data_IF_945926929638
#
_entry.id   IF_945926929638
#
_cell.length_a   1.000
_cell.length_b   1.000
_cell.length_c   1.000
_cell.angle_alpha   90.00
_cell.angle_beta   90.00
_cell.angle_gamma   90.00
#
_symmetry.space_group_name_H-M   'P 1'
#
loop_
_entity.id
_entity.type
_entity.pdbx_description
1 polymer ?
#
# COMPACT_ATOMS: atom_id res chain seq x y z
N UNK A 1 28.52 -11.98 35.20
CA UNK A 1 28.61 -10.49 34.42
C UNK A 1 27.39 -10.03 33.84
N UNK A 2 27.21 -8.88 34.23
CA UNK A 2 25.75 -8.17 33.51
C UNK A 2 26.57 -7.62 32.31
N UNK A 3 26.53 -7.85 31.05
CA UNK A 3 26.08 -7.12 29.83
C UNK A 3 25.76 -6.13 29.43
N UNK A 4 25.93 -4.93 29.47
CA UNK A 4 25.27 -3.46 29.14
C UNK A 4 25.28 -3.88 27.50
N UNK A 5 24.11 -3.65 27.04
CA UNK A 5 24.37 -3.45 25.56
C UNK A 5 24.12 -2.38 25.28
N UNK A 6 25.10 -1.71 24.32
CA UNK A 6 25.17 -0.01 24.34
C UNK A 6 24.48 0.08 22.77
N UNK A 7 23.39 0.56 22.17
CA UNK A 7 22.82 0.98 21.05
C UNK A 7 23.77 2.40 20.54
N UNK A 8 24.34 2.05 18.97
CA UNK A 8 24.31 3.17 18.31
C UNK A 8 23.73 3.32 16.99
N UNK A 9 23.09 4.17 17.21
CA UNK A 9 22.16 5.32 15.66
C UNK A 9 23.22 5.98 14.89
N UNK A 10 22.88 5.48 13.76
CA UNK A 10 24.33 6.04 12.58
C UNK A 10 23.14 5.79 11.10
N UNK A 11 22.60 7.00 10.62
CA UNK A 11 21.52 7.32 9.72
C UNK A 11 23.06 8.02 8.28
N UNK A 12 23.10 7.28 7.33
CA UNK A 12 23.25 7.89 6.44
C UNK A 12 22.14 8.13 4.89
N UNK A 13 22.05 8.86 4.76
CA UNK A 13 21.28 8.73 3.31
C UNK A 13 22.17 9.37 2.08
N UNK A 14 21.53 8.26 1.13
CA UNK A 14 22.03 8.28 -0.43
C UNK A 14 20.74 8.82 -1.32
N UNK A 15 21.23 9.49 -2.04
CA UNK A 15 20.04 10.36 -2.69
C UNK A 15 20.29 9.51 -4.06
N UNK A 16 19.22 9.11 -4.58
CA UNK A 16 19.36 8.73 -6.35
C UNK A 16 17.73 9.00 -6.41
N UNK A 17 17.47 10.48 -7.23
CA UNK A 17 16.47 10.86 -7.72
C UNK A 17 16.49 9.90 -9.04
N UNK A 18 15.38 8.78 -9.08
CA UNK A 18 14.88 8.83 -10.16
C UNK A 18 13.74 10.20 -10.83
N UNK A 19 14.04 10.62 -12.01
CA UNK A 19 13.07 11.21 -12.64
C UNK A 19 11.99 10.37 -13.09
N UNK A 20 10.32 10.64 -13.02
CA UNK A 20 9.30 9.81 -13.77
C UNK A 20 8.54 11.01 -14.47
N UNK A 21 8.55 10.58 -16.06
CA UNK A 21 7.50 11.71 -16.61
C UNK A 21 6.03 11.11 -16.22
N UNK A 22 5.18 11.91 -16.21
CA UNK A 22 3.69 11.71 -15.95
C UNK A 22 2.93 11.00 -17.33
N UNK A 23 2.89 9.90 -17.05
CA UNK A 23 2.06 8.96 -18.03
C UNK A 23 0.95 8.82 -17.55
N UNK A 24 -0.57 8.79 -17.93
CA UNK A 24 -1.50 8.08 -17.65
C UNK A 24 -1.31 6.95 -16.81
N UNK A 25 -1.65 6.90 -15.83
CA UNK A 25 -1.52 5.54 -14.43
C UNK A 25 -1.62 4.37 -15.87
N UNK A 26 -0.89 3.58 -15.40
CA UNK A 26 -0.98 1.78 -16.60
C UNK A 26 -1.73 1.47 -15.48
N UNK A 27 -2.44 0.17 -15.77
CA UNK A 27 -3.39 -0.72 -15.73
C UNK A 27 -2.41 -1.33 -14.48
N UNK A 28 -2.96 -1.48 -12.94
CA UNK A 28 -2.26 -1.96 -11.96
C UNK A 28 -2.00 -3.37 -11.73
N UNK A 29 -3.09 -3.58 -12.69
CA UNK A 29 -3.67 -5.79 -12.74
C UNK A 29 -2.27 -6.17 -13.89
N UNK A 30 -2.32 -7.65 -13.07
CA UNK A 30 -1.28 -8.49 -13.51
C UNK A 30 -1.85 -8.82 -15.17
N UNK A 31 -1.21 -8.83 -15.95
CA UNK A 31 -0.97 -9.01 -17.44
C UNK A 31 -1.37 -10.21 -17.56
N UNK A 32 -0.77 -12.02 -16.56
CA UNK A 32 -1.56 -12.83 -16.73
C UNK A 32 -2.91 -13.15 -16.16
N UNK A 33 -2.88 -12.92 -14.87
CA UNK A 33 -3.49 -13.01 -13.53
C UNK A 33 -4.76 -11.60 -13.30
N UNK A 34 -5.74 -11.42 -14.66
CA UNK A 34 -6.57 -10.41 -15.14
C UNK A 34 -8.20 -10.41 -14.89
N UNK A 35 -8.60 -11.80 -14.40
CA UNK A 35 -9.93 -12.18 -15.15
C UNK A 35 -10.65 -12.43 -13.22
N UNK A 36 -11.94 -11.75 -13.70
CA UNK A 36 -13.05 -11.70 -12.54
C UNK A 36 -14.04 -12.52 -13.01
N UNK A 37 -15.34 -13.48 -12.67
CA UNK A 37 -16.07 -13.48 -13.14
C UNK A 37 -17.56 -13.39 -12.67
N UNK A 38 -18.70 -12.55 -13.60
CA UNK A 38 -19.55 -12.36 -13.18
C UNK A 38 -20.81 -13.76 -13.39
N UNK A 39 -21.73 -13.72 -12.73
CA UNK A 39 -22.59 -15.14 -12.55
C UNK A 39 -23.46 -14.33 -14.06
N UNK A 40 -24.03 -13.36 -13.85
CA UNK A 40 -25.09 -12.89 -14.85
C UNK A 40 -24.55 -12.49 -16.42
N UNK A 41 -22.70 -12.10 -16.50
CA UNK A 41 -22.37 -12.33 -17.71
C UNK A 41 -20.98 -13.03 -17.91
N UNK A 42 -20.58 -13.89 -17.22
CA UNK A 42 -19.54 -14.39 -17.68
C UNK A 42 -18.17 -13.99 -16.81
N UNK A 43 -17.00 -13.92 -18.13
CA UNK A 43 -15.43 -13.51 -17.88
C UNK A 43 -15.81 -12.11 -17.78
N UNK A 44 -14.86 -11.36 -16.84
CA UNK A 44 -14.26 -10.02 -16.94
C UNK A 44 -12.78 -9.66 -17.13
N UNK A 45 -12.56 -9.16 -17.89
CA UNK A 45 -11.29 -8.73 -17.97
C UNK A 45 -11.04 -7.36 -17.51
N UNK A 46 -9.88 -7.30 -16.50
CA UNK A 46 -9.78 -6.19 -15.37
C UNK A 46 -8.59 -5.38 -16.30
N UNK A 47 -7.89 -6.02 -16.54
CA UNK A 47 -6.48 -5.30 -17.06
C UNK A 47 -7.37 -4.31 -18.39
N UNK A 48 -8.01 -5.23 -19.56
CA UNK A 48 -8.56 -4.90 -21.16
C UNK A 48 -7.04 -4.95 -21.64
N UNK A 49 -6.32 -3.53 -21.32
CA UNK A 49 -4.73 -3.10 -22.10
C UNK A 49 -3.98 -2.16 -21.17
N UNK A 50 -2.90 -2.38 -21.05
CA UNK A 50 -1.80 -1.17 -19.81
C UNK A 50 -2.58 0.37 -19.73
N UNK A 51 -3.22 1.05 -20.52
CA UNK A 51 -3.31 1.96 -20.72
C UNK A 51 -4.83 2.31 -20.05
N UNK A 52 -5.68 1.41 -20.12
CA UNK A 52 -7.12 1.73 -19.79
C UNK A 52 -7.78 1.26 -18.61
N UNK A 53 -6.93 -0.21 -18.11
CA UNK A 53 -7.59 -0.75 -17.21
C UNK A 53 -7.84 -0.12 -15.97
N UNK A 54 -8.01 -1.40 -15.18
CA UNK A 54 -8.34 -1.38 -13.75
C UNK A 54 -7.06 -0.50 -13.10
N UNK A 55 -7.29 0.10 -12.12
CA UNK A 55 -5.97 0.54 -11.64
C UNK A 55 -6.53 0.57 -10.03
N UNK A 56 -5.57 -0.23 -9.12
CA UNK A 56 -5.57 -0.30 -7.49
C UNK A 56 -4.69 1.16 -7.30
N UNK A 57 -5.77 1.79 -6.27
CA UNK A 57 -4.51 2.89 -5.77
C UNK A 57 -4.95 3.00 -4.12
N UNK A 58 -3.98 3.37 -3.83
CA UNK A 58 -3.76 3.67 -1.79
C UNK A 58 -5.35 3.97 -1.42
N UNK A 59 -5.81 4.94 -2.22
CA UNK A 59 -6.67 5.24 -1.73
C UNK A 59 -8.30 5.68 -2.55
N UNK A 60 -8.31 5.03 -4.05
CA UNK A 60 -9.10 4.81 -4.95
C UNK A 60 -8.86 4.15 -5.86
N UNK A 61 -9.87 3.15 -6.20
CA UNK A 61 -9.52 2.62 -7.28
C UNK A 61 -9.94 3.50 -8.43
N UNK A 62 -9.71 3.26 -10.07
CA UNK A 62 -9.99 3.96 -11.24
C UNK A 62 -9.74 3.30 -12.55
N UNK A 63 -10.07 3.52 -14.05
CA UNK A 63 -9.91 3.12 -14.61
C UNK A 63 -11.06 2.34 -14.90
N UNK A 64 -10.92 1.43 -15.61
CA UNK A 64 -12.11 0.48 -16.68
C UNK A 64 -11.93 -1.37 -16.36
N UNK A 65 -12.71 -2.21 -16.35
CA UNK A 65 -13.02 -3.23 -16.61
C UNK A 65 -13.80 -3.60 -18.10
N UNK A 66 -13.47 -4.86 -18.99
CA UNK A 66 -14.02 -4.70 -20.04
C UNK A 66 -15.37 -6.34 -19.52
N UNK A 67 -16.54 -6.45 -20.04
CA UNK A 67 -17.01 -7.70 -20.72
C UNK A 67 -18.24 -7.61 -21.82
N UNK A 68 -17.96 -8.73 -22.47
CA UNK A 68 -18.74 -8.72 -23.80
C UNK A 68 -20.11 -8.13 -23.68
N UNK A 69 -21.00 -8.96 -22.61
CA UNK A 69 -22.09 -8.63 -22.73
C UNK A 69 -22.99 -7.23 -22.19
N UNK A 70 -22.12 -6.69 -20.77
CA UNK A 70 -22.41 -5.30 -20.47
C UNK A 70 -21.18 -4.14 -20.79
N UNK A 71 -20.27 -4.71 -21.82
CA UNK A 71 -19.27 -3.22 -22.21
C UNK A 71 -18.66 -3.11 -20.75
N UNK A 72 -17.69 -1.50 -20.66
CA UNK A 72 -17.24 -1.05 -19.93
C UNK A 72 -17.64 -1.06 -18.21
N UNK A 73 -16.85 -1.38 -17.33
CA UNK A 73 -17.04 -0.76 -16.23
C UNK A 73 -16.27 -0.21 -15.73
N UNK A 74 -16.50 1.07 -14.75
CA UNK A 74 -16.22 2.23 -14.56
C UNK A 74 -15.66 2.07 -13.15
N UNK A 75 -14.60 2.23 -12.62
CA UNK A 75 -14.50 2.14 -10.84
C UNK A 75 -14.42 3.71 -10.36
N UNK A 76 -14.35 4.91 -11.19
CA UNK A 76 -14.16 5.42 -10.47
C UNK A 76 -13.14 6.69 -11.42
N UNK A 77 -13.41 7.87 -11.74
CA UNK A 77 -12.66 9.06 -12.45
C UNK A 77 -10.78 9.11 -11.92
N UNK A 78 -10.23 8.64 -10.74
CA UNK A 78 -9.56 8.93 -10.41
C UNK A 78 -9.34 9.94 -9.07
N UNK A 79 -10.45 10.95 -9.62
CA UNK A 79 -10.10 12.66 -8.99
C UNK A 79 -11.08 12.21 -8.10
N UNK A 80 -11.28 12.15 -6.92
CA UNK A 80 -12.43 12.43 -6.10
C UNK A 80 -12.51 13.64 -5.30
N UNK A 81 -13.65 14.63 -5.08
CA UNK A 81 -14.13 15.85 -5.01
C UNK A 81 -13.26 16.52 -4.13
N UNK A 82 -12.85 15.58 -3.28
CA UNK A 82 -12.29 16.08 -1.57
C UNK A 82 -11.11 16.06 -1.96
N UNK A 83 -10.42 15.34 -2.47
CA UNK A 83 -8.77 14.71 -3.58
C UNK A 83 -8.21 13.89 -2.24
N UNK A 84 -9.41 12.87 -1.87
CA UNK A 84 -8.49 11.72 -1.36
C UNK A 84 -9.44 10.85 -1.22
N UNK A 85 -10.96 10.75 -1.55
CA UNK A 85 -11.84 9.40 -1.83
C UNK A 85 -12.90 9.95 -2.46
N UNK A 86 -13.64 9.07 -2.83
CA UNK A 86 -14.72 9.56 -3.27
C UNK A 86 -15.84 9.36 -2.09
N UNK A 87 -16.77 10.55 -2.31
CA UNK A 87 -17.82 10.97 -0.84
C UNK A 87 -19.00 9.80 -1.33
N UNK A 88 -19.33 9.39 -2.83
CA UNK A 88 -20.07 8.12 -2.77
C UNK A 88 -21.56 8.61 -2.97
N UNK A 89 -21.71 10.30 -2.70
CA UNK A 89 -23.06 10.94 -1.99
C UNK A 89 -23.48 11.30 -3.57
N UNK A 90 -22.86 11.28 -4.53
CA UNK A 90 -23.20 12.06 -5.55
C UNK A 90 -22.87 11.09 -7.16
N UNK A 91 -23.76 11.30 -8.39
CA UNK A 91 -23.15 10.64 -9.79
C UNK A 91 -21.75 11.42 -10.40
N UNK A 92 -22.02 12.64 -9.64
CA UNK A 92 -20.49 12.93 -10.47
C UNK A 92 -19.12 12.68 -9.37
N UNK A 93 -19.15 12.38 -8.36
CA UNK A 93 -18.34 12.31 -7.27
C UNK A 93 -18.69 10.29 -6.73
N UNK A 94 -18.46 9.62 -7.66
CA UNK A 94 -18.59 8.21 -7.46
C UNK A 94 -17.33 7.52 -7.50
N UNK A 95 -17.19 6.40 -7.10
CA UNK A 95 -15.97 5.17 -7.10
C UNK A 95 -16.10 3.86 -6.13
N UNK A 96 -14.49 3.31 -6.20
CA UNK A 96 -14.64 2.40 -5.25
C UNK A 96 -13.17 2.75 -4.24
N UNK A 97 -13.78 3.35 -3.10
CA UNK A 97 -12.72 3.27 -2.50
C UNK A 97 -11.68 2.29 -1.74
N UNK A 98 -10.26 2.39 -1.89
CA UNK A 98 -9.18 0.94 -0.95
C UNK A 98 -9.38 1.98 0.69
N UNK A 99 -9.37 1.33 1.52
CA UNK A 99 -9.14 1.72 2.61
C UNK A 99 -7.27 1.95 3.26
N UNK A 100 -6.59 1.23 2.42
CA UNK A 100 -5.26 1.42 3.35
C UNK A 100 -4.95 -0.03 3.81
N UNK A 101 -6.18 -1.01 3.86
CA UNK A 101 -6.01 -2.42 4.41
C UNK A 101 -6.13 -3.34 3.53
N UNK A 102 -6.70 -3.33 2.11
CA UNK A 102 -6.69 -3.72 1.46
C UNK A 102 -7.88 -4.29 0.85
N UNK A 103 -9.20 -3.39 1.58
CA UNK A 103 -10.59 -3.20 1.73
C UNK A 103 -10.93 -2.29 0.71
N UNK A 104 -12.17 -3.09 -0.20
CA UNK A 104 -12.27 -2.04 -1.39
C UNK A 104 -14.29 -1.77 -0.91
N UNK A 105 -14.65 -0.86 -1.10
CA UNK A 105 -15.78 -0.09 -0.88
C UNK A 105 -16.35 1.15 -1.43
N UNK A 106 -17.58 0.63 -2.45
CA UNK A 106 -18.12 2.38 -3.12
C UNK A 106 -18.73 1.40 -4.42
N UNK A 107 -18.90 1.95 -5.49
CA UNK A 107 -19.64 1.81 -6.73
C UNK A 107 -18.89 2.11 -7.89
N UNK A 108 -19.30 0.70 -8.75
CA UNK A 108 -18.70 0.76 -9.84
C UNK A 108 -19.67 1.37 -10.93
N UNK A 109 -19.79 1.86 -12.27
CA UNK A 109 -21.05 2.04 -13.17
C UNK A 109 -20.67 1.03 -14.71
N UNK A 110 -21.72 0.99 -14.63
CA UNK A 110 -22.05 0.25 -16.40
C UNK A 110 -23.02 0.62 -17.07
N UNK A 111 -22.88 1.94 -18.38
CA UNK A 111 -23.97 2.11 -18.94
C UNK A 111 -25.02 0.79 -19.57
N UNK A 112 -24.76 -0.28 -19.18
CA UNK A 112 -25.63 -1.64 -19.63
C UNK A 112 -25.62 -2.62 -18.79
N UNK A 113 -24.86 -2.30 -17.86
CA UNK A 113 -25.73 -3.11 -16.49
C UNK A 113 -25.58 -2.19 -15.37
N UNK A 114 -26.08 -1.05 -14.88
CA UNK A 114 -26.08 -0.15 -13.96
C UNK A 114 -25.15 -0.40 -13.24
N UNK A 115 -25.32 -0.16 -11.39
CA UNK A 115 -25.14 -0.16 -10.71
C UNK A 115 -24.33 -1.57 -10.46
N UNK A 116 -22.77 -1.11 -9.82
CA UNK A 116 -22.22 -2.50 -9.72
C UNK A 116 -21.67 -2.05 -8.12
N UNK A 117 -22.20 -2.67 -6.88
CA UNK A 117 -21.86 -2.32 -5.38
C UNK A 117 -20.77 -3.09 -4.83
N UNK A 118 -19.94 -2.47 -4.40
CA UNK A 118 -18.40 -3.23 -3.61
C UNK A 118 -19.04 -3.02 -2.07
N UNK A 119 -19.43 -3.71 -1.90
CA UNK A 119 -20.14 -3.59 -0.18
C UNK A 119 -19.88 -5.03 1.16
N UNK A 120 -20.11 -4.37 1.88
CA UNK A 120 -19.85 -5.54 3.23
C UNK A 120 -20.49 -7.02 3.07
N UNK A 121 -22.12 -7.25 2.24
CA UNK A 121 -22.29 -8.71 2.08
C UNK A 121 -20.60 -9.09 1.46
N UNK A 122 -20.38 -9.10 0.31
CA UNK A 122 -19.28 -9.27 -0.71
C UNK A 122 -17.85 -9.33 0.01
N UNK A 123 -17.70 -8.21 0.26
CA UNK A 123 -16.28 -7.77 1.26
C UNK A 123 -15.45 -8.27 0.30
N UNK A 124 -15.08 -7.66 -1.21
CA UNK A 124 -14.17 -7.31 -1.93
C UNK A 124 -13.19 -6.75 -1.10
N UNK A 125 -11.71 -7.70 -1.61
CA UNK A 125 -10.40 -6.96 -0.60
C UNK A 125 -9.32 -7.50 -2.13
N UNK A 126 -8.22 -7.14 -1.48
CA UNK A 126 -6.82 -6.99 -2.16
C UNK A 126 -5.76 -7.45 -0.88
N UNK A 127 -5.14 -8.91 -1.31
CA UNK A 127 -3.98 -9.34 -0.09
C UNK A 127 -2.67 -8.48 -0.60
N UNK A 128 -2.28 -7.21 0.75
CA UNK A 128 -1.57 -6.55 0.48
C UNK A 128 -0.02 -6.74 0.22
N UNK A 129 0.45 -8.12 0.31
CA UNK A 129 1.63 -9.12 0.29
C UNK A 129 1.50 -9.26 -1.16
N UNK A 130 0.63 -10.31 -1.72
CA UNK A 130 0.77 -11.13 -2.25
C UNK A 130 -0.04 -10.24 -3.75
N UNK A 131 -1.01 -9.20 -3.60
CA UNK A 131 -1.67 -8.68 -4.72
C UNK A 131 -2.97 -9.48 -5.35
N UNK A 132 -3.48 -9.93 -4.27
CA UNK A 132 -4.60 -11.18 -4.73
C UNK A 132 -5.61 -10.63 -4.68
N UNK A 133 -6.33 -10.60 -5.39
CA UNK A 133 -8.13 -10.12 -4.83
C UNK A 133 -9.05 -11.97 -4.36
N UNK A 134 -10.02 -11.12 -3.16
CA UNK A 134 -10.86 -11.87 -3.14
C UNK A 134 -12.20 -11.57 -2.74
N UNK A 135 -13.52 -11.86 -2.96
CA UNK A 135 -14.76 -11.75 -2.27
C UNK A 135 -15.78 -11.37 -3.34
N UNK A 136 -16.56 -10.57 -3.25
CA UNK A 136 -17.80 -9.99 -4.44
C UNK A 136 -18.20 -8.86 -4.39
N UNK A 137 -18.00 -8.57 -5.76
CA UNK A 137 -19.19 -7.09 -5.91
C UNK A 137 -20.52 -8.10 -6.54
N UNK A 138 -21.58 -6.68 -6.23
CA UNK A 138 -23.03 -7.16 -6.47
C UNK A 138 -23.23 -6.20 -7.57
N UNK A 139 -24.14 -6.82 -8.64
CA UNK A 139 -25.33 -5.65 -9.72
C UNK A 139 -26.15 -6.36 -10.12
N UNK A 140 -27.11 -5.41 -10.59
CA UNK A 140 -28.24 -6.10 -11.18
C UNK A 140 -28.17 -6.41 -12.53
N UNK A 141 -27.67 -5.95 -13.62
CA UNK A 141 -27.17 -6.22 -14.66
C UNK A 141 -25.77 -7.18 -14.59
N UNK A 142 -25.59 -7.80 -14.13
CA UNK A 142 -24.20 -8.43 -13.88
C UNK A 142 -24.31 -10.37 -12.56
N UNK A 143 -24.98 -9.66 -11.45
CA UNK A 143 -25.32 -10.49 -10.54
C UNK A 143 -24.01 -10.26 -9.63
N UNK A 144 -23.90 -11.42 -9.06
CA UNK A 144 -22.38 -11.64 -8.18
C UNK A 144 -20.93 -11.58 -8.89
N UNK A 145 -20.21 -10.74 -8.77
CA UNK A 145 -19.22 -10.08 -9.51
C UNK A 145 -18.12 -10.86 -8.50
N UNK A 146 -17.40 -12.02 -8.60
CA UNK A 146 -15.90 -12.95 -8.05
C UNK A 146 -15.00 -12.47 -8.51
N UNK A 147 -14.56 -11.77 -7.40
CA UNK A 147 -12.40 -11.40 -7.38
C UNK A 147 -11.76 -12.70 -7.14
N UNK A 148 -12.60 -13.56 -6.52
CA UNK A 148 -11.75 -14.94 -5.46
C UNK A 148 -10.92 -15.46 -6.70
N UNK A 149 -9.44 -16.27 -6.45
CA UNK A 149 -8.56 -16.65 -6.37
C UNK A 149 -8.81 -18.37 -6.97
N UNK A 150 -10.02 -18.87 -7.24
CA UNK A 150 -10.27 -20.32 -6.72
C UNK A 150 -10.59 -20.86 -8.45
N UNK A 151 -11.01 -19.86 -9.14
CA UNK A 151 -11.53 -19.70 -10.13
C UNK A 151 -11.23 -18.86 -11.11
N UNK A 152 -11.29 -17.54 -10.75
CA UNK A 152 -10.56 -16.11 -11.44
C UNK A 152 -9.54 -15.89 -11.33
N UNK A 153 -8.74 -16.09 -10.99
CA UNK A 153 -7.35 -15.51 -10.89
C UNK A 153 -7.25 -13.93 -10.74
N UNK A 154 -7.85 -12.93 -10.68
CA UNK A 154 -7.04 -11.44 -10.19
C UNK A 154 -6.26 -11.39 -9.53
N UNK A 155 -5.30 -10.44 -10.01
CA UNK A 155 -4.06 -9.96 -8.80
C UNK A 155 -3.45 -8.35 -9.14
N UNK A 156 -3.44 -7.72 -8.38
CA UNK A 156 -2.61 -6.43 -9.13
C UNK A 156 -0.85 -6.54 -9.02
N UNK A 157 0.31 -5.73 -9.83
CA UNK A 157 1.61 -5.96 -9.25
C UNK A 157 2.07 -4.59 -8.53
N UNK A 158 0.73 -4.01 -7.82
CA UNK A 158 0.93 -2.68 -7.51
C UNK A 158 -0.02 -1.93 -7.39
N UNK A 159 0.01 -1.00 -6.32
CA UNK A 159 -0.73 0.17 -5.59
C UNK A 159 -0.33 1.50 -6.27
N UNK A 160 -1.33 2.31 -7.17
CA UNK A 160 -1.06 3.52 -7.97
C UNK A 160 -1.06 4.76 -6.51
N UNK A 161 0.03 5.41 -6.43
CA UNK A 161 0.20 6.50 -5.63
C UNK A 161 -0.98 7.52 -5.29
N UNK A 162 -1.18 7.62 -6.55
CA UNK A 162 -2.07 8.82 -6.62
C UNK A 162 -1.87 10.58 -7.25
N UNK A 163 -2.15 11.38 -7.53
CA UNK A 163 -1.77 12.43 -7.67
C UNK A 163 -1.00 12.98 -6.66
N UNK A 164 0.06 13.37 -7.29
CA UNK A 164 1.16 14.19 -6.55
C UNK A 164 1.82 15.77 -7.38
N UNK A 165 0.84 16.62 -6.54
CA UNK A 165 1.11 18.32 -7.68
C UNK A 165 2.22 19.26 -7.72
N UNK A 166 3.01 19.16 -6.38
CA UNK A 166 4.07 19.56 -6.12
C UNK A 166 5.38 18.98 -6.75
N UNK A 167 5.20 17.38 -6.31
CA UNK A 167 6.55 16.73 -7.24
C UNK A 167 7.44 16.10 -6.13
N UNK A 168 6.65 15.49 -5.19
CA UNK A 168 7.35 16.04 -3.88
C UNK A 168 8.15 14.13 -3.91
N UNK A 169 7.13 13.27 -4.54
CA UNK A 169 6.67 11.60 -4.37
C UNK A 169 5.77 11.28 -3.22
N UNK A 170 5.38 11.86 -2.47
CA UNK A 170 4.04 11.78 -1.29
C UNK A 170 2.81 12.35 -2.65
N UNK A 171 2.33 11.20 -2.23
CA UNK A 171 0.67 11.68 -3.10
C UNK A 171 0.13 12.92 -2.24
N UNK A 172 -0.48 13.52 -2.87
CA UNK A 172 -1.60 14.51 -2.20
C UNK A 172 -2.54 13.97 -1.09
N UNK A 173 -3.04 12.52 -1.75
CA UNK A 173 -4.32 12.10 -0.83
C UNK A 173 -3.81 11.61 0.70
N UNK A 174 -2.25 11.69 0.79
CA UNK A 174 -2.20 10.76 1.67
C UNK A 174 -1.66 12.44 2.75
N UNK A 175 -1.49 13.13 2.09
CA UNK A 175 -0.99 14.81 2.63
C UNK A 175 -2.36 15.37 3.40
N UNK A 176 -3.22 15.66 2.22
CA UNK A 176 -4.36 15.86 3.22
C UNK A 176 -5.04 14.73 4.36
N UNK A 177 -4.66 13.61 3.66
CA UNK A 177 -5.47 12.41 4.99
C UNK A 177 -5.05 12.67 6.46
N UNK A 178 -3.31 12.91 6.11
CA UNK A 178 -2.74 12.45 7.99
C UNK A 178 -2.52 14.17 8.30
N UNK A 179 -2.09 14.75 7.59
CA UNK A 179 -1.71 16.14 8.35
C UNK A 179 -3.06 17.21 7.98
N UNK A 180 -4.30 16.89 7.50
CA UNK A 180 -5.31 17.63 7.03
C UNK A 180 -5.31 19.20 6.22
N UNK A 181 -3.83 19.24 5.62
CA UNK A 181 -3.34 20.04 4.53
C UNK A 181 -3.99 20.65 3.76
N UNK A 182 -4.45 22.06 2.92
CA UNK A 182 -5.18 22.19 1.76
C UNK A 182 -3.83 22.72 1.29
N UNK A 183 -2.30 22.80 1.38
CA UNK A 183 -1.11 23.50 0.54
C UNK A 183 -0.25 22.78 0.90
N UNK A 184 -0.10 21.61 -0.58
CA UNK A 184 0.46 20.06 -0.47
C UNK A 184 2.22 20.84 -0.03
N UNK A 185 2.55 21.86 -0.66
CA UNK A 185 4.11 22.46 -0.46
C UNK A 185 4.35 22.34 1.08
N UNK A 186 3.26 22.36 1.94
CA UNK A 186 3.48 22.38 3.69
C UNK A 186 4.71 21.07 4.07
N UNK A 187 4.02 19.75 3.22
CA UNK A 187 4.56 18.47 4.01
C UNK A 187 5.81 18.11 2.85
N UNK A 188 6.61 17.43 2.93
CA UNK A 188 7.98 17.00 2.00
C UNK A 188 8.83 18.35 1.10
N UNK A 189 8.12 19.28 1.11
CA UNK A 189 8.73 20.37 0.66
C UNK A 189 8.80 19.90 -0.98
N UNK A 190 9.81 20.71 -1.70
CA UNK A 190 9.82 20.43 -3.15
C UNK A 190 10.49 18.71 -3.56
N UNK A 191 11.20 17.91 -2.98
CA UNK A 191 11.56 16.50 -3.19
C UNK A 191 11.39 15.88 -1.51
N UNK A 192 10.78 15.88 -1.37
CA UNK A 192 10.32 14.71 -0.02
C UNK A 192 11.31 14.82 1.44
N UNK A 193 12.65 15.72 0.91
CA UNK A 193 13.29 15.94 2.14
C UNK A 193 13.17 16.71 3.10
N UNK A 194 11.89 17.41 3.06
CA UNK A 194 11.54 18.18 4.46
C UNK A 194 11.22 17.15 5.99
N UNK A 195 11.37 18.04 7.11
CA UNK A 195 11.48 17.20 8.24
C UNK A 195 10.64 18.36 8.70
N UNK A 196 9.33 18.08 8.58
CA UNK A 196 8.48 19.19 9.08
C UNK A 196 7.95 19.22 10.90
N UNK A 197 8.28 18.03 11.91
CA UNK A 197 8.37 18.27 13.17
C UNK A 197 9.32 18.13 14.00
N UNK A 198 10.43 18.09 13.19
CA UNK A 198 12.09 18.18 13.41
C UNK A 198 12.25 16.94 13.91
N UNK A 199 12.23 15.79 14.14
CA UNK A 199 12.27 14.67 14.91
C UNK A 199 13.46 13.57 13.64
N UNK A 200 14.12 14.26 13.05
CA UNK A 200 15.38 13.98 11.79
C UNK A 200 15.30 12.51 11.46
N UNK A 201 13.42 12.48 10.74
CA UNK A 201 13.02 12.15 9.33
C UNK A 201 12.66 12.63 8.90
N UNK A 202 12.70 12.29 7.23
CA UNK A 202 11.84 13.26 6.99
C UNK A 202 10.49 12.74 6.46
N UNK A 203 9.67 13.79 5.92
CA UNK A 203 8.06 14.09 5.17
C UNK A 203 7.98 12.24 4.98
N UNK A 204 9.08 12.35 3.36
CA UNK A 204 8.89 11.41 2.62
C UNK A 204 8.94 9.81 3.22
N UNK A 205 9.80 9.51 3.91
CA UNK A 205 10.04 8.28 5.14
C UNK A 205 8.91 8.26 6.16
N UNK A 206 8.36 9.07 6.63
CA UNK A 206 7.16 8.85 7.32
C UNK A 206 6.18 8.68 6.57
N UNK A 207 5.64 8.90 5.14
CA UNK A 207 4.73 8.51 4.50
C UNK A 207 5.13 7.35 3.78
N UNK A 208 6.62 6.58 3.82
CA UNK A 208 6.83 5.35 3.49
C UNK A 208 6.31 4.07 4.91
N UNK A 209 6.55 5.19 6.07
CA UNK A 209 6.33 4.55 7.50
C UNK A 209 4.91 4.37 7.85
N UNK A 210 4.27 5.31 7.07
CA UNK A 210 2.71 5.40 7.34
C UNK A 210 2.48 6.35 8.67
N UNK A 211 3.74 7.24 9.06
CA UNK A 211 3.25 8.25 10.37
C UNK A 211 3.27 9.56 10.49
N UNK A 212 2.54 9.80 10.89
CA UNK A 212 2.29 11.73 11.31
C UNK A 212 3.31 12.43 11.06
N UNK A 213 4.02 13.26 9.88
CA UNK A 213 4.65 14.54 9.51
C UNK A 213 4.50 15.61 10.89
N UNK A 214 3.68 15.70 11.83
CA UNK A 214 3.70 16.78 12.35
C UNK A 214 3.46 16.31 13.59
N UNK A 215 4.14 14.96 14.08
CA UNK A 215 4.26 14.25 15.52
C UNK A 215 5.46 13.63 15.50
N UNK A 216 6.78 14.26 16.41
CA UNK A 216 8.10 13.96 16.94
C UNK A 216 8.03 12.50 17.29
N UNK A 217 7.17 12.48 17.90
CA UNK A 217 6.92 11.16 18.47
C UNK A 217 6.28 9.54 17.73
N UNK A 218 5.81 9.95 16.51
CA UNK A 218 5.47 8.89 15.58
C UNK A 218 6.35 8.56 14.76
N UNK A 219 7.16 8.24 14.87
CA UNK A 219 8.19 7.52 13.47
C UNK A 219 8.50 5.94 13.65
N UNK A 220 9.13 5.24 12.59
CA UNK A 220 9.20 4.00 12.39
C UNK A 220 10.42 3.77 13.83
N UNK A 221 9.97 3.21 14.96
CA UNK A 221 11.11 2.66 15.44
C UNK A 221 11.39 1.00 16.07
N UNK A 222 12.37 0.98 16.99
CA UNK A 222 12.42 0.07 17.74
C UNK A 222 11.84 -0.32 18.84
N UNK A 223 10.67 -0.67 19.37
CA UNK A 223 10.03 -0.89 20.32
C UNK A 223 10.60 -1.70 21.47
N UNK A 224 10.82 -2.76 21.32
CA UNK A 224 11.92 -3.53 21.96
C UNK A 224 12.62 -4.66 21.37
N UNK A 225 13.42 -5.64 21.94
CA UNK A 225 14.69 -6.53 21.83
C UNK A 225 14.64 -7.72 22.65
N UNK A 226 14.50 -8.54 22.83
CA UNK A 226 14.63 -9.82 23.87
C UNK A 226 15.06 -11.21 23.39
N UNK A 227 15.51 -12.04 24.12
CA UNK A 227 16.17 -12.83 23.89
C UNK A 227 14.90 -14.29 24.30
N UNK A 228 13.93 -14.97 23.33
CA UNK A 228 13.61 -15.93 23.66
C UNK A 228 14.08 -17.72 22.99
N UNK A 229 13.95 -18.36 24.10
CA UNK A 229 14.40 -19.61 23.81
C UNK A 229 15.63 -19.81 23.27
N UNK A 230 16.46 -18.97 23.22
CA UNK A 230 17.69 -18.61 22.45
C UNK A 230 18.10 -17.92 21.05
N UNK A 231 17.04 -17.65 20.77
CA UNK A 231 16.48 -16.86 19.68
C UNK A 231 16.32 -14.92 20.02
N UNK A 232 16.01 -14.41 19.29
CA UNK A 232 16.06 -12.96 19.40
C UNK A 232 14.11 -12.63 18.58
N UNK A 233 13.58 -11.74 19.66
CA UNK A 233 12.45 -11.54 19.10
C UNK A 233 12.62 -9.68 19.10
N UNK A 234 11.85 -9.53 18.72
CA UNK A 234 12.09 -8.13 17.74
C UNK A 234 10.39 -7.72 17.75
N UNK A 235 10.42 -6.11 18.63
CA UNK A 235 9.36 -5.59 18.21
C UNK A 235 9.38 -4.69 17.98
N UNK A 236 9.00 -3.33 17.12
CA UNK A 236 8.56 -2.36 16.37
C UNK A 236 7.11 -1.58 16.26
N UNK A 237 7.08 -0.02 16.44
CA UNK A 237 6.16 0.23 15.99
C UNK A 237 5.58 0.12 14.24
N UNK A 238 4.53 -0.37 14.74
CA UNK A 238 4.08 -0.68 12.83
C UNK A 238 2.59 0.18 12.71
N UNK A 239 2.20 0.27 11.55
CA UNK A 239 0.96 0.56 10.93
C UNK A 239 0.34 -0.25 9.89
N UNK A 240 -1.04 -0.25 10.28
CA UNK A 240 -1.50 -1.71 9.64
C UNK A 240 -1.91 -1.65 7.99
N UNK A 241 -1.68 -0.27 7.14
CA UNK A 241 -1.67 0.32 6.06
C UNK A 241 -0.22 -0.04 5.50
N UNK A 242 0.55 -0.43 6.26
CA UNK A 242 2.09 -0.84 5.72
C UNK A 242 2.51 -1.96 5.48
N UNK A 243 3.64 -2.97 4.87
CA UNK A 243 4.47 -3.93 5.33
C UNK A 243 5.54 -3.67 5.36
N UNK A 244 6.25 -4.54 6.06
CA UNK A 244 7.28 -4.49 6.22
C UNK A 244 8.54 -5.86 6.19
N UNK A 245 9.90 -5.52 5.71
CA UNK A 245 10.46 -6.29 5.36
C UNK A 245 12.39 -6.29 6.73
N UNK A 246 12.49 -7.46 7.26
CA UNK A 246 13.21 -7.48 8.58
C UNK A 246 14.55 -7.59 7.09
N UNK A 247 15.92 -6.85 7.62
CA UNK A 247 16.88 -6.67 7.32
C UNK A 247 18.35 -7.30 7.77
N UNK A 248 19.19 -8.15 7.75
CA UNK A 248 19.75 -8.38 8.74
C UNK A 248 21.54 -8.17 8.48
N UNK A 249 22.59 -8.19 8.63
CA UNK A 249 24.03 -8.24 8.58
C UNK A 249 24.77 -8.35 9.61
N UNK A 250 25.97 -9.37 9.74
CA UNK A 250 26.75 -9.38 10.92
C UNK A 250 27.66 -8.34 10.99
N UNK A 251 28.23 -8.11 10.28
CA UNK A 251 29.06 -6.89 10.65
C UNK A 251 28.84 -5.16 9.92
N UNK A 252 28.79 -4.52 10.67
CA UNK A 252 28.31 -3.04 9.54
C UNK A 252 29.33 -2.66 9.13
N UNK A 253 30.78 -2.88 9.49
CA UNK A 253 31.84 -2.21 8.44
C UNK A 253 31.77 -2.79 7.11
N UNK A 254 30.69 -3.57 6.26
CA UNK A 254 30.33 -3.99 5.26
C UNK A 254 29.10 -3.54 4.64
N UNK A 255 28.87 -1.94 4.66
CA UNK A 255 27.65 -1.49 4.21
C UNK A 255 26.99 -1.34 3.37
N UNK A 256 27.37 -2.64 2.07
CA UNK A 256 26.45 -3.57 1.37
C UNK A 256 26.09 -4.67 1.98
N UNK A 257 26.65 -5.24 2.48
CA UNK A 257 26.28 -6.67 3.56
C UNK A 257 24.97 -7.04 3.87
N UNK A 258 23.97 -6.35 3.47
CA UNK A 258 22.60 -6.41 4.03
C UNK A 258 21.96 -7.43 3.58
N UNK A 259 21.50 -8.20 4.03
CA UNK A 259 21.00 -9.48 3.95
C UNK A 259 19.54 -9.03 4.16
N UNK A 260 18.66 -8.94 2.69
CA UNK A 260 17.10 -8.41 2.47
C UNK A 260 16.49 -9.82 2.70
N UNK A 261 14.82 -9.49 2.63
CA UNK A 261 13.70 -10.35 2.44
C UNK A 261 13.78 -11.87 3.33
N UNK A 262 14.37 -11.77 4.57
CA UNK A 262 14.83 -13.10 5.46
C UNK A 262 13.55 -13.89 6.01
N UNK A 263 12.58 -13.32 5.95
CA UNK A 263 11.44 -14.02 5.81
C UNK A 263 10.23 -13.25 4.96
N UNK A 264 10.63 -12.81 3.99
CA UNK A 264 9.55 -12.21 2.82
C UNK A 264 8.81 -10.59 3.54
N UNK A 265 8.23 -10.41 2.71
CA UNK A 265 7.39 -9.09 3.38
C UNK A 265 6.17 -9.79 4.53
N UNK A 266 6.29 -8.90 5.45
CA UNK A 266 4.92 -9.28 6.73
C UNK A 266 4.63 -8.05 6.79
N UNK A 267 2.96 -9.04 6.95
CA UNK A 267 1.91 -8.13 7.30
C UNK A 267 1.90 -7.58 8.80
N UNK A 268 1.99 -6.50 9.14
CA UNK A 268 1.44 -5.84 10.37
C UNK A 268 0.55 -6.71 11.38
N UNK A 269 1.09 -7.00 12.75
CA UNK A 269 -0.24 -7.59 13.44
C UNK A 269 -0.66 -6.48 13.67
N UNK A 270 -2.15 -6.67 14.48
CA UNK A 270 -3.17 -5.76 14.79
C UNK A 270 -2.53 -4.47 15.82
N UNK A 271 -2.67 -3.66 15.67
CA UNK A 271 -2.13 -2.96 16.91
C UNK A 271 -1.79 -1.71 16.98
N UNK A 272 -0.37 -1.03 17.59
CA UNK A 272 0.36 -0.06 17.35
C UNK A 272 1.74 -0.92 16.85
N UNK A 273 2.25 -2.37 16.95
CA UNK A 273 3.47 -2.73 17.57
C UNK A 273 3.07 -4.18 16.69
N UNK A 274 4.13 -4.72 16.40
CA UNK A 274 4.09 -6.07 15.25
C UNK A 274 5.60 -6.47 15.95
N UNK A 275 5.31 -7.72 15.87
CA UNK A 275 6.76 -9.05 16.54
C UNK A 275 6.67 -10.03 15.80
N UNK A 276 8.48 -10.08 15.92
CA UNK A 276 8.85 -11.36 15.04
C UNK A 276 9.76 -11.68 15.75
N UNK A 277 10.56 -13.15 15.77
CA UNK A 277 10.99 -14.09 16.85
C UNK A 277 12.12 -14.59 15.25
N UNK A 278 13.41 -14.01 15.42
CA UNK A 278 14.51 -14.12 14.49
C UNK A 278 15.56 -15.32 14.89
N UNK A 279 15.74 -16.54 13.89
CA UNK A 279 16.71 -17.39 14.90
C UNK A 279 18.20 -17.19 14.41
N UNK A 280 18.95 -17.19 15.35
CA UNK A 280 20.44 -16.68 14.91
C UNK A 280 21.38 -17.49 15.17
N UNK A 281 21.04 -18.75 15.65
CA UNK A 281 22.12 -20.02 15.57
C UNK A 281 23.08 -19.86 16.59
N UNK A 282 24.17 -19.84 16.24
CA UNK A 282 25.60 -20.17 16.83
C UNK A 282 25.88 -18.91 17.02
N UNK A 283 25.52 -17.97 16.12
CA UNK A 283 26.13 -16.35 15.96
C UNK A 283 26.38 -15.65 17.46
N UNK A 284 27.56 -14.74 17.53
CA UNK A 284 27.77 -14.15 18.54
C UNK A 284 27.30 -12.67 18.53
N UNK A 285 26.50 -12.46 17.18
CA UNK A 285 26.76 -11.09 16.89
C UNK A 285 26.04 -11.20 15.17
N UNK A 286 24.64 -10.60 15.48
CA UNK A 286 24.13 -9.63 14.25
C UNK A 286 23.07 -8.76 14.40
N UNK A 287 22.74 -7.75 13.60
CA UNK A 287 22.47 -6.36 13.57
C UNK A 287 20.84 -6.35 12.58
N UNK A 288 20.14 -5.94 13.14
CA UNK A 288 18.45 -6.23 12.37
C UNK A 288 18.51 -4.36 12.18
N UNK A 289 17.66 -4.22 10.49
CA UNK A 289 16.59 -3.18 10.88
C UNK A 289 15.75 -3.73 10.20
N UNK A 290 14.24 -2.60 10.46
CA UNK A 290 12.88 -2.95 10.28
C UNK A 290 13.05 -1.93 8.83
N UNK A 291 12.18 -2.31 7.78
CA UNK A 291 11.92 -1.40 6.51
C UNK A 291 10.64 -1.00 6.58
N UNK A 292 10.25 -0.10 6.75
CA UNK A 292 8.44 0.10 6.08
C UNK A 292 8.27 -0.01 4.53
N UNK A 293 7.54 -0.88 4.06
CA UNK A 293 7.15 -0.82 2.74
C UNK A 293 6.12 -0.08 2.42
N UNK A 294 5.27 0.96 1.34
CA UNK A 294 4.34 1.14 1.09
C UNK A 294 3.85 -0.47 0.16
N UNK A 295 2.43 -0.55 0.50
CA UNK A 295 1.98 -2.00 -0.22
C UNK A 295 2.15 -2.50 -1.53
N UNK A 296 2.99 -3.68 -1.80
CA UNK A 296 3.13 -3.72 -3.33
C UNK A 296 4.06 -2.80 -3.97
N UNK A 297 5.22 -2.11 -3.14
CA UNK A 297 6.14 -1.67 -4.22
C UNK A 297 7.41 -2.22 -3.87
N UNK A 298 7.70 -3.51 -4.02
CA UNK A 298 8.50 -4.35 -4.29
C UNK A 298 9.00 -4.46 -5.98
#
# INVERSE_FOLDING_TARGET
MRRTVTAAIAGAVVCLAAISAFGEALSTINSSNKWAWAEGTGWIDCRTDPTNGMIIGQYVCSGHMWNEGVGWIFLGNGNPTNGIRYTNESPEDYGVNHDGKGNLRGYAWSPSAGWIHFEETGAPTVDLTTGLFSGFAWGEGVGWMSFDNLQSYLQTDGLAAGDDLDGDNIPDAWERSTTGVTNLDVIGGSDGSQDSDSDGITDYYEYVGGTDPEDPNDYLKLVGMSSVGGDIQIEWASEETRTYVIEQIDDLTDPAGWTTNILGVISPDAGTNSTEVLSDGVLTQRFYRIKALVPLSE
#
